data_IF_232631008226
#
_entry.id   IF_232631008226
#
_cell.length_a   1.000
_cell.length_b   1.000
_cell.length_c   1.000
_cell.angle_alpha   90.00
_cell.angle_beta   90.00
_cell.angle_gamma   90.00
#
_symmetry.space_group_name_H-M   'P 1'
#
loop_
_entity.id
_entity.type
_entity.pdbx_description
1 polymer ?
#
# COMPACT_ATOMS: atom_id res chain seq x y z
N UNK A 1 -6.24 -0.66 -8.54
CA UNK A 1 -5.80 -0.47 -7.52
C UNK A 1 -4.65 -1.78 -6.98
N UNK A 2 -3.90 -1.59 -6.20
CA UNK A 2 -2.41 -1.92 -6.19
C UNK A 2 -2.15 -3.09 -4.67
N UNK A 3 -1.03 -4.76 -5.38
CA UNK A 3 -1.51 -5.30 -4.77
C UNK A 3 0.33 -5.28 -3.86
N UNK A 4 0.11 -5.87 -2.76
CA UNK A 4 1.58 -6.08 -1.98
C UNK A 4 2.73 -6.75 -2.88
N UNK A 5 3.93 -5.91 -2.40
CA UNK A 5 4.80 -5.96 -3.58
C UNK A 5 5.48 -5.11 -4.66
N UNK A 6 3.77 -4.59 -5.37
CA UNK A 6 4.18 -3.85 -6.49
C UNK A 6 4.49 -2.64 -5.74
N UNK A 7 5.40 -2.27 -7.22
CA UNK A 7 5.85 -0.55 -7.19
C UNK A 7 5.17 0.68 -8.46
N UNK A 8 3.98 1.01 -7.35
CA UNK A 8 3.39 1.58 -8.21
C UNK A 8 3.66 3.46 -8.42
N UNK A 9 5.21 3.58 -8.10
CA UNK A 9 5.42 4.60 -7.68
C UNK A 9 5.56 5.70 -6.89
N UNK A 10 5.90 6.99 -6.83
CA UNK A 10 5.55 7.76 -5.34
C UNK A 10 4.21 7.91 -5.30
N UNK A 11 3.81 8.10 -4.41
CA UNK A 11 2.40 8.38 -3.56
C UNK A 11 2.12 8.32 -2.29
N UNK A 12 1.07 8.29 -2.26
CA UNK A 12 0.41 7.69 -1.07
C UNK A 12 -0.80 6.84 -1.54
N UNK A 13 -0.35 5.98 -0.59
CA UNK A 13 -1.96 4.46 -0.32
C UNK A 13 -2.51 4.37 0.34
N UNK A 14 -3.74 3.91 -0.15
CA UNK A 14 -4.54 3.89 1.44
C UNK A 14 -4.78 2.22 1.32
N UNK A 15 -5.34 1.91 2.33
CA UNK A 15 -5.05 0.05 2.30
C UNK A 15 -7.08 0.65 2.13
N UNK A 16 -7.61 -0.48 1.06
CA UNK A 16 -9.04 -0.29 0.83
C UNK A 16 -9.57 -1.38 1.74
N UNK A 17 -9.17 -2.24 2.86
CA UNK A 17 -9.96 -2.46 4.03
C UNK A 17 -10.24 -1.67 5.36
N UNK A 18 -9.26 -1.28 5.66
CA UNK A 18 -9.28 -0.38 7.15
C UNK A 18 -9.22 1.13 6.84
N UNK A 19 -8.32 1.58 5.82
CA UNK A 19 -8.07 2.86 5.45
C UNK A 19 -6.59 3.62 6.06
N UNK A 20 -5.86 2.85 6.45
CA UNK A 20 -4.02 2.55 6.52
C UNK A 20 -4.06 3.00 5.42
N UNK A 21 -2.93 4.20 5.80
CA UNK A 21 -1.81 4.78 4.54
C UNK A 21 -0.80 4.38 4.87
N UNK A 22 -0.15 4.01 3.54
CA UNK A 22 1.31 4.19 3.19
C UNK A 22 1.97 4.96 2.38
N UNK A 23 3.16 6.14 2.65
CA UNK A 23 3.78 7.44 1.55
C UNK A 23 4.97 5.97 1.08
N UNK A 24 4.90 6.10 -0.50
CA UNK A 24 5.96 5.93 -0.45
C UNK A 24 6.97 6.46 -1.49
N UNK A 25 8.12 7.43 -1.14
CA UNK A 25 8.93 8.62 -1.35
C UNK A 25 9.84 7.98 -2.56
N UNK A 26 10.12 7.13 -2.64
CA UNK A 26 11.08 6.59 -4.10
C UNK A 26 10.23 5.69 -4.91
N UNK A 27 10.27 5.52 -6.23
CA UNK A 27 9.90 4.77 -7.40
C UNK A 27 9.99 3.61 -6.76
N UNK A 28 11.13 2.98 -6.64
CA UNK A 28 11.80 1.66 -6.18
C UNK A 28 11.21 0.95 -5.20
N UNK A 29 10.43 1.79 -4.15
CA UNK A 29 9.33 1.58 -3.03
C UNK A 29 8.55 0.40 -3.30
N UNK A 30 8.36 -0.73 -2.46
CA UNK A 30 7.01 -1.73 -2.76
C UNK A 30 6.00 -1.57 -1.41
N UNK A 31 4.83 -1.75 -1.99
CA UNK A 31 3.61 -1.46 -1.12
C UNK A 31 4.06 -2.93 -0.12
N UNK A 32 3.86 -3.04 1.38
CA UNK A 32 4.02 -3.40 1.91
C UNK A 32 2.96 -3.89 2.84
N UNK A 33 2.96 -5.30 3.84
CA UNK A 33 1.54 -5.83 3.93
C UNK A 33 0.82 -4.42 4.79
N UNK A 34 -0.67 -4.17 5.25
CA UNK A 34 -1.19 -3.61 6.00
C UNK A 34 -0.68 -3.52 7.59
N UNK A 35 -0.24 -2.16 8.23
CA UNK A 35 0.08 -2.56 9.53
C UNK A 35 -0.82 -3.10 10.16
N UNK A 36 -1.95 -2.17 10.19
CA UNK A 36 -3.26 -2.57 11.03
C UNK A 36 -3.89 -3.95 10.70
N UNK A 37 -4.16 -4.73 9.79
CA UNK A 37 -4.92 -5.72 8.94
C UNK A 37 -3.45 -7.05 9.37
N UNK A 38 -2.20 -6.72 9.96
CA UNK A 38 -1.82 -8.34 10.58
C UNK A 38 -1.54 -8.95 9.44
N UNK A 39 -0.52 -10.08 9.33
CA UNK A 39 0.34 -11.11 8.52
C UNK A 39 -0.46 -11.82 7.41
N UNK A 40 -0.29 -12.02 6.39
CA UNK A 40 -0.79 -13.09 5.68
C UNK A 40 -2.07 -12.82 5.00
N UNK A 41 -2.56 -11.38 5.00
CA UNK A 41 -3.29 -10.34 3.80
C UNK A 41 -3.06 -10.20 2.15
N UNK A 42 -4.20 -10.32 1.55
CA UNK A 42 -4.01 -9.96 0.10
C UNK A 42 -4.69 -8.55 0.47
N UNK A 43 -3.43 -7.67 0.72
CA UNK A 43 -3.90 -5.98 1.15
C UNK A 43 -3.90 -5.61 -0.41
N UNK A 44 -5.03 -5.07 -0.77
CA UNK A 44 -5.11 -4.05 -1.62
C UNK A 44 -5.14 -2.53 -1.79
N UNK A 45 -4.30 -1.76 -2.72
CA UNK A 45 -4.38 -0.52 -1.91
C UNK A 45 -5.27 0.46 -3.16
N UNK A 46 -5.85 1.63 -2.90
CA UNK A 46 -5.61 2.80 -4.11
C UNK A 46 -4.81 3.79 -3.67
N UNK A 47 -4.44 4.38 -4.90
CA UNK A 47 -3.73 5.33 -4.71
C UNK A 47 -4.85 6.84 -3.93
N UNK A 48 -4.30 7.94 -3.45
CA UNK A 48 -5.12 8.97 -2.42
C UNK A 48 -4.62 9.96 -2.96
N UNK A 49 -3.32 10.44 -2.87
CA UNK A 49 -2.65 11.19 -3.62
C UNK A 49 -1.25 10.88 -4.72
#
# INVERSE_FOLDING_TARGET
MYDIGEKPGKGTYACVKCGWQVTLDDNSDRLHPCGICGKGQKTKYHKVH
#
